data_IF_843427386624
#
_entry.id   IF_843427386624
#
_cell.length_a   1.000
_cell.length_b   1.000
_cell.length_c   1.000
_cell.angle_alpha   90.00
_cell.angle_beta   90.00
_cell.angle_gamma   90.00
#
_symmetry.space_group_name_H-M   'P 1'
#
loop_
_entity.id
_entity.type
_entity.pdbx_description
1 polymer ?
#
# COMPACT_ATOMS: atom_id res chain seq x y z
N UNK A 1 4.26 11.97 7.79
CA UNK A 1 3.70 11.12 6.59
C UNK A 1 2.19 12.28 6.27
N UNK A 2 2.01 13.75 5.05
CA UNK A 2 1.10 14.23 5.23
C UNK A 2 -0.32 13.81 4.40
N UNK A 3 -1.40 13.86 6.11
CA UNK A 3 -2.33 12.96 5.30
C UNK A 3 -3.16 13.16 3.87
N UNK A 4 -2.74 13.90 2.83
CA UNK A 4 -3.12 14.40 1.77
C UNK A 4 -2.90 12.92 1.14
N UNK A 5 -1.73 12.30 1.20
CA UNK A 5 -0.88 11.11 0.46
C UNK A 5 -1.41 9.87 1.05
N UNK A 6 -2.25 9.57 1.51
CA UNK A 6 -2.67 8.50 2.07
C UNK A 6 -4.02 7.80 1.73
N UNK A 7 -4.02 6.33 1.45
CA UNK A 7 -5.31 6.13 1.04
C UNK A 7 -5.92 5.63 2.21
N UNK A 8 -7.30 6.03 2.62
CA UNK A 8 -8.10 5.29 3.66
C UNK A 8 -9.08 4.82 3.38
N UNK A 9 -10.13 4.53 2.24
CA UNK A 9 -11.01 4.61 1.63
C UNK A 9 -10.23 2.87 1.04
N UNK A 10 -11.36 1.47 1.85
CA UNK A 10 -11.46 0.61 1.01
C UNK A 10 -11.14 0.40 -0.70
N UNK A 11 -12.31 0.78 -1.21
CA UNK A 11 -12.84 0.79 -2.59
C UNK A 11 -11.49 1.12 -3.13
N UNK A 12 -10.39 2.31 -3.16
CA UNK A 12 -9.47 2.79 -3.56
C UNK A 12 -8.53 1.60 -3.58
N UNK A 13 -8.27 0.74 -2.23
CA UNK A 13 -7.21 -0.47 -2.30
C UNK A 13 -7.65 -1.64 -3.17
N UNK A 14 -9.43 -1.95 -3.06
CA UNK A 14 -9.62 -2.44 -4.50
C UNK A 14 -9.66 -2.83 -5.25
N UNK A 15 -9.58 -1.00 -5.92
CA UNK A 15 -9.49 -0.74 -7.34
C UNK A 15 -8.16 -0.77 -7.57
N UNK A 16 -6.68 -0.86 -6.90
CA UNK A 16 -5.36 -0.85 -7.05
C UNK A 16 -5.35 -2.44 -7.12
N UNK A 17 -5.89 -3.39 -6.31
CA UNK A 17 -5.62 -4.53 -6.36
C UNK A 17 -6.22 -5.78 -7.77
N UNK A 18 -7.06 -4.77 -8.00
CA UNK A 18 -7.72 -5.41 -9.31
C UNK A 18 -7.03 -4.75 -10.74
N UNK A 19 -6.78 -3.37 -10.93
CA UNK A 19 -6.42 -3.20 -12.27
C UNK A 19 -4.88 -2.57 -11.74
N UNK A 20 -4.47 -2.26 -10.78
CA UNK A 20 -2.84 -2.01 -10.86
C UNK A 20 -1.91 -2.91 -11.06
N UNK A 21 -1.00 -2.81 -11.95
CA UNK A 21 0.51 -4.15 -12.05
C UNK A 21 0.87 -4.02 -10.69
N UNK A 22 1.01 -5.42 -10.52
CA UNK A 22 2.06 -5.62 -8.89
C UNK A 22 3.49 -5.92 -9.36
N UNK A 23 4.59 -5.50 -8.57
CA UNK A 23 5.55 -6.14 -8.83
C UNK A 23 5.86 -6.28 -7.21
N UNK A 24 6.26 -7.78 -7.14
CA UNK A 24 6.96 -8.76 -5.88
C UNK A 24 8.31 -8.63 -5.51
N UNK A 25 8.94 -8.63 -4.30
CA UNK A 25 10.19 -9.16 -3.80
C UNK A 25 10.36 -10.14 -2.75
N UNK A 26 11.00 -10.75 -2.08
CA UNK A 26 11.17 -11.38 -1.03
C UNK A 26 10.29 -10.86 0.51
N UNK A 27 10.48 -9.37 0.16
CA UNK A 27 9.86 -8.73 1.62
C UNK A 27 8.41 -8.02 1.38
N UNK A 28 7.76 -7.80 0.11
CA UNK A 28 6.95 -6.90 -0.10
C UNK A 28 6.36 -7.03 -1.45
N UNK A 29 4.91 -6.56 -1.99
CA UNK A 29 4.51 -6.46 -2.67
C UNK A 29 4.16 -5.35 -2.93
N UNK A 30 4.04 -4.55 -3.99
CA UNK A 30 3.68 -3.17 -4.84
C UNK A 30 2.78 -3.52 -5.43
N UNK A 31 1.73 -2.15 -5.12
CA UNK A 31 0.80 -2.16 -6.36
C UNK A 31 0.90 -0.68 -7.03
N UNK A 32 1.00 -0.82 -8.42
CA UNK A 32 0.80 0.62 -9.28
C UNK A 32 -0.26 0.49 -10.14
N UNK A 33 -0.86 2.08 -9.47
CA UNK A 33 -2.01 2.23 -10.79
C UNK A 33 -1.86 3.86 -10.92
N UNK A 34 -1.79 3.76 -12.30
CA UNK A 34 -1.60 5.45 -12.82
C UNK A 34 -2.84 5.92 -12.43
N UNK A 35 -3.11 6.84 -11.96
CA UNK A 35 -4.43 8.09 -12.08
C UNK A 35 -4.24 8.99 -12.71
N UNK A 36 -4.69 9.47 -14.37
CA UNK A 36 -4.22 10.44 -14.77
C UNK A 36 -4.99 11.54 -14.20
N UNK A 37 -5.86 11.40 -13.25
CA UNK A 37 -6.84 12.67 -12.64
C UNK A 37 -5.87 12.94 -11.33
N UNK A 38 -5.15 12.66 -11.10
CA UNK A 38 -4.44 12.69 -9.86
C UNK A 38 -3.08 13.91 -9.59
N UNK A 39 -2.95 14.97 -8.83
CA UNK A 39 -2.41 15.78 -9.27
C UNK A 39 -1.22 15.16 -7.92
N UNK A 40 -1.46 14.63 -7.18
CA UNK A 40 -0.62 13.65 -6.21
C UNK A 40 -0.49 12.06 -5.75
N UNK A 41 0.39 11.86 -5.79
CA UNK A 41 0.80 10.30 -5.26
C UNK A 41 0.14 10.43 -4.05
N UNK A 42 -0.24 9.01 -4.16
CA UNK A 42 -1.26 8.10 -3.23
C UNK A 42 -0.69 6.83 -2.51
N UNK A 43 -0.73 6.89 -1.51
CA UNK A 43 0.30 5.62 -0.78
C UNK A 43 -0.84 4.31 0.65
N UNK A 44 -1.14 3.68 0.19
CA UNK A 44 -1.99 2.56 1.19
C UNK A 44 -0.53 1.12 1.40
N UNK A 45 -0.76 0.87 3.24
CA UNK A 45 -0.37 -0.02 3.39
C UNK A 45 -0.99 -1.05 4.17
N UNK A 46 -0.73 -2.01 3.40
CA UNK A 46 -1.53 -3.42 3.84
C UNK A 46 -0.63 -4.67 4.19
N UNK A 47 -1.13 -4.70 5.52
CA UNK A 47 0.40 -5.54 6.34
C UNK A 47 -0.54 -6.85 6.67
N UNK A 48 -0.43 -7.97 6.26
CA UNK A 48 -1.02 -9.45 7.16
C UNK A 48 -0.59 -9.34 8.72
N UNK A 49 -1.44 -9.57 9.21
CA UNK A 49 -1.81 -9.74 10.73
C UNK A 49 -0.97 -10.90 11.08
N UNK A 50 -0.64 -12.05 10.30
CA UNK A 50 0.40 -12.98 10.33
C UNK A 50 1.57 -12.49 10.69
N UNK A 51 2.03 -11.68 9.64
CA UNK A 51 3.46 -11.14 9.62
C UNK A 51 3.64 -9.78 10.60
N UNK A 52 2.82 -9.53 11.16
CA UNK A 52 2.69 -8.37 12.01
C UNK A 52 3.82 -8.60 13.37
N UNK A 53 3.67 -9.57 13.76
CA UNK A 53 4.70 -9.47 15.05
C UNK A 53 6.15 -9.96 14.48
N UNK A 54 6.44 -10.17 13.60
CA UNK A 54 8.18 -10.01 13.00
C UNK A 54 8.79 -8.57 12.62
N UNK A 55 7.27 -7.85 11.98
CA UNK A 55 7.93 -6.49 11.79
C UNK A 55 7.67 -5.45 12.88
N UNK A 56 7.36 -5.61 14.22
CA UNK A 56 7.44 -5.17 15.29
C UNK A 56 8.82 -5.99 16.49
N UNK A 57 9.60 -6.47 16.36
CA UNK A 57 10.33 -6.59 16.82
C UNK A 57 11.20 -5.46 17.22
N UNK A 58 11.37 -5.01 18.21
CA UNK A 58 11.59 -3.46 18.72
C UNK A 58 13.04 -3.82 18.48
N UNK A 59 13.83 -2.89 18.16
CA UNK A 59 15.25 -3.02 18.38
C UNK A 59 15.08 -3.21 20.07
N UNK A 60 16.50 -3.96 20.88
CA UNK A 60 16.60 -3.60 22.12
C UNK A 60 17.06 -2.50 22.10
#
# INVERSE_FOLDING_TARGET
MKKKYRIKKNDDFQLVFKKGKSFANRQFVVYKLKREDSNHFRIGLSVSKKNWKRCLSKPD
#
